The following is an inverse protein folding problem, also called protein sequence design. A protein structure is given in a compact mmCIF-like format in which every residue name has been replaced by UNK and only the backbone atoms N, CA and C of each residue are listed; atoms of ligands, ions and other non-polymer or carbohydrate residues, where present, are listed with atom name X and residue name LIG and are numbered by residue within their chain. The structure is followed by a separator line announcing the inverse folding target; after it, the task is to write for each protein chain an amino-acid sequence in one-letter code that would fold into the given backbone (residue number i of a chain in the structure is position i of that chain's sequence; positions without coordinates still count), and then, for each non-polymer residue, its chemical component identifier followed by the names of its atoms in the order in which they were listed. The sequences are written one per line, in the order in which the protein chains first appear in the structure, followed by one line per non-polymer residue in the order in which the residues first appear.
data_IF_750286284105
#
_entry.id   IF_750286284105
#
_cell.length_a   1.000
_cell.length_b   1.000
_cell.length_c   1.000
_cell.angle_alpha   90.00
_cell.angle_beta   90.00
_cell.angle_gamma   90.00
#
_symmetry.space_group_name_H-M   'P 1'
#
loop_
_entity.id
_entity.type
_entity.pdbx_description
1 polymer ?
#
# COMPACT_ATOMS: atom_id res chain seq x y z
N UNK A 1 -76.83 -1.44 -33.07
CA UNK A 1 -76.11 -1.57 -31.69
C UNK A 1 -74.41 -2.41 -31.83
N UNK A 2 -74.15 -3.47 -32.22
CA UNK A 2 -73.19 -4.17 -32.37
C UNK A 2 -71.78 -3.02 -32.87
N UNK A 3 -72.23 -2.39 -34.29
CA UNK A 3 -71.37 -1.44 -34.65
C UNK A 3 -70.81 -0.49 -34.17
N UNK A 4 -72.01 0.06 -33.22
CA UNK A 4 -71.12 1.32 -32.60
C UNK A 4 -70.57 1.24 -31.36
N UNK A 5 -70.83 0.02 -30.51
CA UNK A 5 -69.71 -0.33 -29.43
C UNK A 5 -68.62 -0.75 -29.74
N UNK A 6 -68.12 -1.16 -31.06
CA UNK A 6 -66.83 -1.34 -31.95
C UNK A 6 -66.39 -0.10 -31.95
N UNK A 7 -67.06 0.76 -32.54
CA UNK A 7 -66.20 2.11 -32.69
C UNK A 7 -65.99 2.49 -31.76
N UNK A 8 -66.61 2.72 -30.58
CA UNK A 8 -66.90 3.16 -28.93
C UNK A 8 -65.54 2.35 -28.61
N UNK A 9 -65.42 1.29 -28.80
CA UNK A 9 -64.70 0.79 -27.84
C UNK A 9 -62.82 0.80 -28.77
N UNK A 10 -62.91 1.23 -30.27
CA UNK A 10 -61.54 1.36 -31.26
C UNK A 10 -61.43 3.44 -30.31
N UNK A 11 -62.45 4.10 -30.38
CA UNK A 11 -61.92 5.36 -30.06
C UNK A 11 -61.18 5.30 -28.48
N UNK A 12 -62.19 4.63 -27.36
CA UNK A 12 -61.46 4.49 -26.46
C UNK A 12 -59.75 3.86 -26.17
N UNK A 13 -59.74 2.54 -27.04
CA UNK A 13 -58.67 2.27 -27.08
C UNK A 13 -57.26 3.27 -27.36
N UNK A 14 -57.48 4.05 -28.73
CA UNK A 14 -56.65 5.17 -29.28
C UNK A 14 -56.29 6.01 -28.08
N UNK A 15 -57.61 6.50 -27.33
CA UNK A 15 -57.64 7.28 -26.21
C UNK A 15 -56.52 6.61 -24.62
N UNK A 16 -56.79 5.48 -24.86
CA UNK A 16 -55.40 4.89 -24.26
C UNK A 16 -54.11 5.17 -24.85
N UNK A 17 -53.85 4.72 -26.00
CA UNK A 17 -52.81 4.80 -26.48
C UNK A 17 -52.12 6.12 -26.77
N UNK A 18 -52.92 7.35 -26.89
CA UNK A 18 -52.33 8.61 -26.87
C UNK A 18 -51.88 8.96 -25.79
N UNK A 19 -52.59 8.61 -24.49
CA UNK A 19 -51.94 8.83 -22.93
C UNK A 19 -51.50 7.97 -22.64
N UNK A 20 -50.93 6.90 -23.39
CA UNK A 20 -49.53 6.00 -22.95
C UNK A 20 -48.63 6.80 -23.51
N UNK A 21 -48.69 7.44 -24.94
CA UNK A 21 -47.33 8.00 -25.54
C UNK A 21 -47.25 9.34 -25.11
N UNK A 22 -47.88 10.07 -24.29
CA UNK A 22 -48.20 11.19 -23.66
C UNK A 22 -47.31 11.41 -22.27
N UNK A 23 -47.44 10.09 -21.44
CA UNK A 23 -46.64 9.33 -20.46
C UNK A 23 -45.22 9.13 -20.98
N UNK A 24 -45.22 8.55 -21.61
CA UNK A 24 -43.56 8.18 -22.60
C UNK A 24 -42.93 9.60 -22.74
N UNK A 25 -43.46 10.64 -23.56
CA UNK A 25 -43.25 11.87 -23.70
C UNK A 25 -42.40 12.67 -22.54
N UNK A 26 -43.03 12.16 -21.66
CA UNK A 26 -42.49 13.19 -20.50
C UNK A 26 -41.82 12.85 -19.74
N UNK A 27 -41.72 11.23 -19.13
CA UNK A 27 -40.56 10.70 -19.01
C UNK A 27 -39.18 11.01 -19.80
N UNK A 28 -38.99 10.69 -21.26
CA UNK A 28 -38.02 11.10 -21.90
C UNK A 28 -37.52 12.26 -21.62
N UNK A 29 -38.52 13.48 -22.11
CA UNK A 29 -38.59 15.33 -21.71
C UNK A 29 -37.94 14.96 -19.86
N UNK A 30 -38.04 13.81 -19.05
CA UNK A 30 -38.04 14.31 -17.23
C UNK A 30 -36.27 14.02 -17.21
N UNK A 31 -36.22 12.45 -17.82
CA UNK A 31 -34.51 11.66 -18.04
C UNK A 31 -34.11 12.64 -19.18
N UNK A 32 -34.15 13.69 -20.20
CA UNK A 32 -33.38 14.73 -20.98
C UNK A 32 -33.01 16.17 -19.88
N UNK A 33 -33.30 16.47 -19.44
CA UNK A 33 -32.92 16.95 -18.01
C UNK A 33 -32.30 16.54 -16.79
N UNK A 34 -32.61 15.36 -16.45
CA UNK A 34 -31.88 15.08 -15.34
C UNK A 34 -30.22 14.52 -16.29
N UNK A 35 -29.96 14.24 -17.45
CA UNK A 35 -29.02 14.24 -18.17
C UNK A 35 -28.28 15.16 -18.29
N UNK A 36 -28.81 16.41 -18.46
CA UNK A 36 -28.57 17.76 -18.63
C UNK A 36 -28.04 18.22 -17.60
N UNK A 37 -28.55 18.25 -16.09
CA UNK A 37 -28.25 18.57 -14.83
C UNK A 37 -26.76 17.69 -14.55
N UNK A 38 -26.99 16.66 -14.96
CA UNK A 38 -25.73 15.72 -14.62
C UNK A 38 -24.42 16.36 -15.64
N UNK A 39 -24.32 16.31 -16.61
CA UNK A 39 -23.66 17.23 -17.33
C UNK A 39 -23.16 18.52 -17.14
N UNK A 40 -23.90 19.45 -16.64
CA UNK A 40 -23.71 20.58 -16.08
C UNK A 40 -22.42 20.54 -14.66
N UNK A 41 -23.37 19.22 -13.46
CA UNK A 41 -22.52 18.93 -12.77
C UNK A 41 -20.92 18.53 -13.01
N UNK A 42 -20.94 17.37 -13.65
CA UNK A 42 -19.32 16.76 -14.51
C UNK A 42 -18.91 17.64 -14.69
N UNK A 43 -19.44 18.72 -15.01
CA UNK A 43 -17.91 19.67 -16.02
C UNK A 43 -17.82 20.79 -14.62
N UNK A 44 -18.70 21.17 -13.60
CA UNK A 44 -18.39 21.37 -12.89
C UNK A 44 -17.55 20.82 -11.96
N UNK A 45 -17.39 19.47 -11.83
CA UNK A 45 -16.55 19.03 -11.32
C UNK A 45 -15.43 18.57 -11.93
N UNK A 46 -14.99 18.60 -13.42
CA UNK A 46 -13.95 18.76 -13.98
C UNK A 46 -12.91 20.03 -14.15
N UNK A 47 -13.52 20.80 -13.94
CA UNK A 47 -13.04 22.70 -13.44
C UNK A 47 -12.30 22.66 -12.11
N UNK A 48 -13.30 22.28 -11.01
CA UNK A 48 -12.75 22.37 -9.87
C UNK A 48 -11.23 21.00 -9.55
N UNK A 49 -11.39 20.49 -10.48
CA UNK A 49 -10.36 18.90 -10.41
C UNK A 49 -9.14 19.54 -11.03
N UNK A 50 -9.32 20.33 -12.01
CA UNK A 50 -8.54 21.09 -12.90
C UNK A 50 -7.80 21.86 -11.92
N UNK A 51 -8.77 23.20 -11.17
CA UNK A 51 -8.24 24.25 -10.52
C UNK A 51 -6.81 23.20 -9.34
N UNK A 52 -7.64 22.07 -8.97
CA UNK A 52 -7.09 21.55 -7.61
C UNK A 52 -5.61 20.78 -8.22
N UNK A 53 -5.46 20.45 -9.76
CA UNK A 53 -4.23 19.95 -10.43
C UNK A 53 -3.33 20.63 -10.70
N UNK A 54 -3.90 22.09 -11.04
CA UNK A 54 -3.06 23.60 -11.19
C UNK A 54 -1.86 23.92 -9.60
N UNK A 55 -3.26 24.05 -8.34
CA UNK A 55 -2.81 24.20 -7.17
C UNK A 55 -1.61 22.84 -6.92
N UNK A 56 -1.69 22.08 -6.94
CA UNK A 56 -0.73 20.36 -6.56
C UNK A 56 0.25 20.79 -7.25
N UNK A 57 0.46 21.34 -8.60
CA UNK A 57 1.29 21.18 -9.37
C UNK A 57 2.58 22.92 -8.95
N UNK A 58 1.67 23.86 -8.34
CA UNK A 58 2.17 25.37 -8.27
C UNK A 58 2.93 25.02 -6.99
N UNK A 59 2.37 24.32 -6.18
CA UNK A 59 2.84 23.80 -4.38
C UNK A 59 3.55 23.28 -4.97
N UNK A 60 3.84 21.96 -5.66
CA UNK A 60 5.18 21.43 -5.26
C UNK A 60 5.86 21.48 -6.12
N UNK A 61 6.13 22.62 -7.05
CA UNK A 61 7.22 23.40 -7.38
C UNK A 61 7.99 24.41 -6.86
N UNK A 62 7.01 25.22 -6.05
CA UNK A 62 7.71 25.95 -4.95
C UNK A 62 8.19 25.27 -3.81
N UNK A 63 7.70 23.95 -3.29
CA UNK A 63 8.18 23.12 -2.36
C UNK A 63 9.66 22.58 -2.91
N UNK A 64 9.82 21.97 -4.43
CA UNK A 64 11.35 21.63 -4.99
C UNK A 64 12.39 23.30 -4.48
N UNK A 65 11.86 24.46 -5.00
CA UNK A 65 12.45 25.37 -4.69
C UNK A 65 12.70 25.75 -3.18
N UNK A 66 12.18 25.64 -2.53
CA UNK A 66 12.13 25.85 -1.40
C UNK A 66 13.47 24.75 -0.56
N UNK A 67 13.20 23.48 -1.47
CA UNK A 67 14.51 22.48 -0.90
C UNK A 67 15.48 22.65 -1.49
N UNK A 68 15.28 23.38 -2.57
CA UNK A 68 16.88 23.71 -3.48
C UNK A 68 18.05 24.75 -3.03
N UNK A 69 16.92 25.72 -2.21
CA UNK A 69 17.61 27.03 -1.57
C UNK A 69 17.80 26.22 -0.07
N UNK A 70 17.35 25.34 1.00
CA UNK A 70 17.96 24.76 1.86
C UNK A 70 18.89 24.42 1.63
N UNK A 71 19.21 23.48 0.55
CA UNK A 71 20.38 22.98 0.25
C UNK A 71 21.71 23.31 -0.02
N UNK A 72 21.14 24.64 -0.94
CA UNK A 72 22.34 25.41 -0.57
C UNK A 72 22.51 26.27 0.57
N UNK A 73 21.97 26.64 1.31
CA UNK A 73 22.37 27.20 2.80
C UNK A 73 23.11 26.24 3.39
N UNK A 74 23.12 25.16 3.14
CA UNK A 74 23.55 24.34 4.08
C UNK A 74 25.03 23.22 3.66
N UNK A 75 25.92 24.31 3.27
CA UNK A 75 27.66 23.55 3.39
C UNK A 75 28.27 23.91 4.50
N UNK A 76 28.55 22.84 5.38
CA UNK A 76 29.54 23.17 6.82
C UNK A 76 30.51 22.99 6.11
N UNK A 77 31.41 24.42 6.38
CA UNK A 77 33.22 24.35 6.13
C UNK A 77 33.71 23.48 6.92
N UNK A 78 34.56 22.58 6.28
CA UNK A 78 35.15 21.30 7.24
C UNK A 78 36.87 21.91 8.05
N UNK A 79 36.46 21.96 9.68
CA UNK A 79 37.75 22.69 10.11
C UNK A 79 38.06 21.24 11.24
N UNK A 80 39.47 20.94 11.56
CA UNK A 80 39.95 19.84 12.39
C UNK A 80 39.70 19.75 14.13
N UNK A 81 39.76 19.24 14.74
CA UNK A 81 39.67 19.25 16.31
C UNK A 81 41.21 19.66 16.89
N UNK A 82 41.00 20.12 17.86
CA UNK A 82 42.41 20.35 18.46
C UNK A 82 42.12 20.27 20.18
N UNK A 83 42.63 19.99 21.10
CA UNK A 83 42.59 19.33 22.88
C UNK A 83 42.73 20.67 23.46
N UNK A 84 42.82 20.19 24.79
CA UNK A 84 43.15 20.30 26.23
C UNK A 84 42.27 21.63 27.11
N UNK A 85 41.39 20.85 28.12
CA UNK A 85 41.80 21.02 29.47
C UNK A 85 41.66 22.38 30.29
N UNK A 86 41.36 22.25 31.39
CA UNK A 86 41.36 23.28 32.37
C UNK A 86 40.17 24.51 32.77
N UNK A 87 39.97 24.72 33.93
CA UNK A 87 39.99 24.59 34.95
C UNK A 87 38.99 24.27 36.11
N UNK A 88 38.65 24.00 37.45
CA UNK A 88 37.73 23.60 38.21
C UNK A 88 38.34 24.89 39.63
N UNK A 89 37.83 24.46 41.13
CA UNK A 89 36.66 24.63 41.47
C UNK A 89 35.96 25.80 42.10
N UNK A 90 35.22 25.74 43.14
CA UNK A 90 34.62 24.12 44.19
C UNK A 90 32.81 24.60 44.15
N UNK A 91 32.22 24.16 44.99
CA UNK A 91 32.48 23.12 46.23
C UNK A 91 31.40 22.36 46.23
N UNK A 92 30.79 21.39 47.16
CA UNK A 92 30.70 21.41 48.74
C UNK A 92 30.65 19.67 49.38
N UNK A 93 30.53 19.76 50.70
CA UNK A 93 30.23 18.28 51.23
C UNK A 93 29.19 17.69 51.38
N UNK A 94 29.53 16.76 51.42
CA UNK A 94 30.08 15.35 52.15
C UNK A 94 29.71 14.40 52.88
N UNK A 95 30.66 13.24 53.06
CA UNK A 95 30.54 11.68 53.61
C UNK A 95 28.94 11.13 53.35
N UNK A 96 29.51 9.98 53.97
CA UNK A 96 30.29 8.90 54.55
C UNK A 96 30.22 7.21 54.11
N UNK A 97 31.69 6.98 53.64
CA UNK A 97 31.81 5.50 54.03
C UNK A 97 31.01 3.75 54.17
N UNK A 98 32.02 3.07 53.51
CA UNK A 98 32.14 2.02 53.87
C UNK A 98 31.00 0.32 53.76
N UNK A 99 31.35 -0.20 52.73
CA UNK A 99 31.40 -2.10 52.62
C UNK A 99 30.36 -2.76 53.62
N UNK A 100 29.72 -4.15 52.74
CA UNK A 100 30.60 -5.06 52.99
C UNK A 100 30.37 -6.14 51.83
N UNK A 101 30.65 -7.02 51.88
CA UNK A 101 30.74 -8.21 50.88
C UNK A 101 30.84 -9.42 50.80
N UNK A 102 30.20 -10.38 49.99
CA UNK A 102 30.67 -12.06 49.16
C UNK A 102 30.34 -13.39 50.44
N UNK A 103 29.05 -13.68 49.80
CA UNK A 103 29.73 -15.07 49.89
C UNK A 103 29.00 -16.33 48.70
N UNK A 104 29.29 -16.96 47.92
CA UNK A 104 28.97 -18.00 47.23
C UNK A 104 28.55 -19.54 48.10
N UNK A 105 27.96 -20.74 47.93
CA UNK A 105 28.07 -21.88 47.88
C UNK A 105 27.33 -22.28 46.50
N UNK A 106 27.84 -23.82 46.18
CA UNK A 106 27.43 -24.39 45.27
C UNK A 106 26.71 -25.94 45.71
N UNK A 107 26.71 -27.02 44.62
CA UNK A 107 26.58 -28.02 44.66
C UNK A 107 25.58 -29.18 45.52
N UNK A 108 24.96 -30.35 45.16
CA UNK A 108 25.20 -31.38 43.99
C UNK A 108 24.52 -32.51 43.91
N UNK A 109 24.22 -32.74 42.72
CA UNK A 109 23.69 -34.37 42.54
C UNK A 109 22.38 -34.68 43.50
N UNK A 110 20.98 -35.90 42.92
CA UNK A 110 21.34 -36.68 41.89
C UNK A 110 19.70 -37.62 41.74
N UNK A 111 19.58 -38.33 40.61
CA UNK A 111 18.47 -38.97 40.09
C UNK A 111 18.90 -40.15 40.65
N UNK A 112 17.18 -41.46 40.62
CA UNK A 112 16.17 -41.27 39.86
C UNK A 112 14.90 -41.43 40.38
N UNK A 113 13.38 -41.21 39.46
CA UNK A 113 12.27 -42.25 39.68
C UNK A 113 11.50 -41.97 38.15
N UNK A 114 10.86 -43.19 37.73
CA UNK A 114 9.76 -43.26 36.67
C UNK A 114 8.15 -42.69 37.05
N UNK A 115 7.30 -42.48 36.76
CA UNK A 115 6.07 -42.89 36.03
C UNK A 115 5.51 -42.19 34.69
N UNK A 116 4.43 -42.75 34.13
CA UNK A 116 4.39 -42.42 32.64
C UNK A 116 2.79 -41.29 32.86
N UNK A 117 2.80 -40.53 32.56
CA UNK A 117 1.54 -40.13 31.60
C UNK A 117 1.78 -39.52 30.17
N UNK A 118 0.53 -39.36 29.45
CA UNK A 118 0.56 -39.45 27.77
C UNK A 118 0.68 -37.99 27.42
N UNK A 119 1.10 -37.89 25.98
CA UNK A 119 1.37 -36.54 25.99
C UNK A 119 -0.12 -35.64 25.12
N UNK A 120 -0.57 -34.65 25.71
CA UNK A 120 -1.63 -33.80 25.50
C UNK A 120 -0.90 -32.64 24.17
N UNK A 121 -1.68 -33.23 23.85
CA UNK A 121 -1.71 -31.99 22.16
C UNK A 121 -1.83 -31.09 22.45
N UNK A 122 -0.62 -29.87 22.61
CA UNK A 122 -0.26 -28.88 22.62
C UNK A 122 -1.04 -28.10 21.22
N UNK A 123 -2.09 -27.24 21.01
CA UNK A 123 -2.28 -27.18 19.86
C UNK A 123 -1.37 -25.34 19.81
N UNK A 124 -0.57 -25.36 19.35
CA UNK A 124 0.38 -24.01 19.27
C UNK A 124 -0.66 -22.78 18.69
N UNK A 125 -0.31 -21.63 19.98
CA UNK A 125 -1.28 -20.07 20.16
C UNK A 125 -0.97 -20.18 19.15
N UNK A 126 -1.97 -19.34 18.01
CA UNK A 126 -1.62 -19.04 16.63
C UNK A 126 -1.25 -17.52 17.30
N UNK A 127 -0.14 -17.09 16.58
CA UNK A 127 0.38 -15.45 16.90
C UNK A 127 -0.17 -14.97 16.15
N UNK A 128 -0.93 -13.86 17.50
CA UNK A 128 -2.18 -12.51 17.64
C UNK A 128 -1.48 -11.80 16.84
N UNK A 129 -2.43 -11.25 15.99
CA UNK A 129 -2.04 -9.82 15.03
C UNK A 129 -2.08 -8.58 16.30
N UNK A 130 -0.99 -7.78 15.81
CA UNK A 130 -1.18 -6.35 16.77
C UNK A 130 -1.16 -5.20 15.34
N UNK A 131 -2.75 -4.64 16.59
CA UNK A 131 -2.81 -3.52 15.97
C UNK A 131 -2.19 -2.16 16.50
N UNK A 132 -2.37 -1.14 15.75
CA UNK A 132 -1.75 0.18 15.48
C UNK A 132 -2.99 1.00 16.06
N UNK A 133 -2.60 2.22 17.46
CA UNK A 133 -3.87 2.86 17.78
C UNK A 133 -4.21 4.28 16.27
N UNK A 134 -5.93 3.89 16.44
CA UNK A 134 -6.14 5.26 15.43
C UNK A 134 -6.74 6.25 16.27
N UNK A 135 -7.38 7.32 15.01
CA UNK A 135 -7.95 8.38 15.25
C UNK A 135 -9.49 7.95 15.27
N UNK A 136 -10.30 7.61 16.17
CA UNK A 136 -11.79 7.78 16.15
C UNK A 136 -12.36 9.34 16.45
N UNK A 137 -13.91 9.22 15.91
CA UNK A 137 -14.92 9.97 16.17
C UNK A 137 -15.20 10.03 17.28
N UNK A 138 -16.39 11.13 17.44
CA UNK A 138 -17.25 11.38 18.67
C UNK A 138 -17.81 10.19 18.97
N UNK A 139 -18.27 8.97 17.61
CA UNK A 139 -19.05 8.08 17.64
C UNK A 139 -18.73 6.90 18.01
N UNK A 140 -17.09 6.89 18.35
CA UNK A 140 -16.41 5.43 18.06
C UNK A 140 -16.08 4.92 16.62
N UNK A 141 -16.08 5.73 15.67
CA UNK A 141 -15.97 5.57 14.39
C UNK A 141 -14.36 5.70 13.61
N UNK A 142 -13.38 5.12 12.64
CA UNK A 142 -12.27 5.68 12.24
C UNK A 142 -12.83 6.95 11.59
N UNK A 143 -11.95 7.76 11.62
CA UNK A 143 -11.55 9.30 10.96
C UNK A 143 -10.44 8.66 9.93
N UNK A 144 -11.01 8.93 8.61
CA UNK A 144 -10.09 8.86 7.39
C UNK A 144 -9.70 9.73 7.48
N UNK A 145 -8.08 10.42 6.21
CA UNK A 145 -7.38 9.20 6.18
C UNK A 145 -6.33 8.69 7.37
N UNK A 146 -6.51 7.50 7.57
CA UNK A 146 -5.99 6.39 8.18
C UNK A 146 -4.24 6.43 7.52
N UNK A 147 -3.25 6.98 8.38
CA UNK A 147 -2.07 6.80 7.93
C UNK A 147 -1.25 5.91 8.73
N UNK A 148 -0.72 4.82 8.19
CA UNK A 148 0.33 3.75 8.39
C UNK A 148 1.18 3.87 7.30
N UNK A 149 2.36 4.20 8.32
CA UNK A 149 4.10 4.89 6.95
C UNK A 149 3.31 5.34 5.94
N UNK A 150 4.33 4.46 4.80
CA UNK A 150 3.80 4.63 3.58
C UNK A 150 3.08 4.19 2.91
N UNK A 151 1.81 3.80 3.95
CA UNK A 151 0.53 3.07 3.31
C UNK A 151 -1.01 4.55 4.10
N UNK A 152 -1.78 4.55 3.06
CA UNK A 152 -2.69 5.93 3.65
C UNK A 152 -4.17 5.08 3.10
N UNK A 153 -4.84 4.58 4.36
CA UNK A 153 -6.33 4.44 3.80
C UNK A 153 -7.23 5.76 3.53
N UNK A 154 -7.75 5.47 2.66
CA UNK A 154 -8.92 7.03 2.78
C UNK A 154 -10.63 6.11 2.55
N UNK A 155 -10.60 5.02 2.22
CA UNK A 155 -12.17 4.42 2.40
C UNK A 155 -11.97 2.81 2.67
N UNK A 156 -12.50 1.96 3.44
CA UNK A 156 -12.70 0.75 4.22
C UNK A 156 -13.52 -0.10 2.91
N UNK A 157 -14.57 0.95 2.24
CA UNK A 157 -15.36 0.41 0.99
C UNK A 157 -16.68 -0.81 2.23
N UNK A 158 -17.59 -0.92 1.58
CA UNK A 158 -18.73 -1.85 2.03
C UNK A 158 -18.53 -2.90 1.83
N UNK A 159 -19.16 -4.23 2.86
CA UNK A 159 -18.45 -5.66 3.00
C UNK A 159 -19.49 -6.51 1.97
N UNK A 160 -19.55 -6.82 0.80
CA UNK A 160 -20.33 -7.61 0.28
C UNK A 160 -20.48 -9.15 1.35
N UNK A 161 -21.79 -9.34 1.54
CA UNK A 161 -21.98 -10.23 2.04
C UNK A 161 -22.66 -11.50 1.68
N UNK A 162 -23.17 -11.22 0.41
CA UNK A 162 -24.15 -11.94 -0.20
C UNK A 162 -23.56 -12.69 -1.80
N UNK A 163 -22.57 -12.37 -2.21
CA UNK A 163 -21.84 -13.17 -2.98
C UNK A 163 -20.58 -13.57 -2.74
N UNK A 164 -20.20 -14.84 -2.36
CA UNK A 164 -19.33 -15.55 -1.92
C UNK A 164 -17.41 -15.37 -2.25
N UNK A 165 -17.64 -14.82 -3.69
CA UNK A 165 -16.03 -14.50 -3.83
C UNK A 165 -15.81 -13.17 -3.77
N UNK A 166 -16.10 -12.60 -2.60
CA UNK A 166 -16.02 -10.67 -1.94
C UNK A 166 -15.14 -11.23 -0.65
N UNK A 167 -15.42 -12.73 -0.62
CA UNK A 167 -14.11 -12.78 0.66
C UNK A 167 -13.67 -14.11 1.20
N UNK A 168 -12.79 -14.17 1.24
CA UNK A 168 -11.97 -15.37 1.43
C UNK A 168 -11.62 -16.64 3.19
N UNK A 169 -11.12 -16.96 3.23
CA UNK A 169 -10.89 -17.45 5.26
C UNK A 169 -10.16 -16.71 5.65
N UNK A 170 -9.51 -15.81 5.14
CA UNK A 170 -8.92 -15.39 5.83
C UNK A 170 -8.45 -13.38 5.62
N UNK A 171 -9.60 -13.36 4.56
CA UNK A 171 -9.62 -11.66 4.05
C UNK A 171 -11.20 -11.68 3.43
N UNK A 172 -11.34 -10.16 3.29
CA UNK A 172 -12.61 -9.54 2.71
C UNK A 172 -11.81 -8.36 1.85
N UNK A 173 -13.03 -8.43 1.00
CA UNK A 173 -12.91 -7.70 -0.46
C UNK A 173 -13.89 -6.59 -0.14
N UNK A 174 -13.92 -5.62 0.81
CA UNK A 174 -15.25 -4.36 0.28
C UNK A 174 -15.09 -3.55 -0.84
N UNK A 175 -16.41 -3.77 -1.17
CA UNK A 175 -16.60 -2.70 -3.01
C UNK A 175 -16.41 -1.06 -2.03
N UNK A 176 -15.34 -0.34 -3.04
CA UNK A 176 -15.05 0.69 -2.72
C UNK A 176 -13.97 1.10 -1.57
N UNK A 177 -13.49 -0.39 -0.94
CA UNK A 177 -12.17 -0.12 -0.46
C UNK A 177 -11.14 0.62 -1.56
N UNK A 178 -10.59 1.70 -0.53
CA UNK A 178 -9.57 2.64 -1.27
C UNK A 178 -8.36 3.81 -0.52
N UNK A 179 -7.06 3.04 -1.10
CA UNK A 179 -5.81 3.45 -0.03
C UNK A 179 -5.16 4.14 -1.15
N UNK A 180 -4.10 4.58 -0.88
CA UNK A 180 -2.71 4.76 -1.49
C UNK A 180 -1.78 4.84 -0.78
N UNK A 181 -0.36 4.34 -1.88
CA UNK A 181 1.18 4.05 -1.71
C UNK A 181 2.40 4.69 -1.97
N UNK A 182 2.94 5.27 -1.67
CA UNK A 182 4.27 5.65 -2.36
C UNK A 182 5.38 4.46 -2.22
N UNK A 183 5.41 4.67 -4.04
CA UNK A 183 6.19 3.52 -4.74
C UNK A 183 7.12 3.93 -5.97
N UNK A 184 7.59 3.66 -6.52
CA UNK A 184 8.85 3.82 -7.69
C UNK A 184 7.54 4.30 -9.12
N UNK A 185 8.17 5.05 -9.82
CA UNK A 185 7.11 5.59 -11.00
C UNK A 185 7.21 3.87 -11.97
N UNK A 186 6.39 4.06 -12.43
CA UNK A 186 6.48 3.22 -14.16
C UNK A 186 7.36 3.59 -15.47
N UNK A 187 7.40 4.90 -15.16
CA UNK A 187 8.48 5.22 -16.07
C UNK A 187 9.84 5.38 -15.52
N UNK A 188 9.98 5.84 -14.46
CA UNK A 188 11.14 6.20 -13.59
C UNK A 188 11.37 5.42 -12.46
N UNK A 189 11.94 4.04 -11.88
CA UNK A 189 11.60 3.50 -10.69
C UNK A 189 12.51 4.36 -9.52
N UNK A 190 13.28 5.18 -10.14
CA UNK A 190 14.02 6.32 -9.09
C UNK A 190 14.00 7.05 -8.62
N UNK A 191 12.65 7.52 -9.16
CA UNK A 191 11.28 8.68 -9.09
C UNK A 191 9.80 8.32 -8.35
N UNK A 192 9.52 8.82 -6.71
CA UNK A 192 8.51 8.59 -6.11
C UNK A 192 7.29 8.82 -6.88
N UNK A 193 6.47 7.81 -6.79
CA UNK A 193 4.83 8.22 -7.46
C UNK A 193 4.32 7.67 -6.29
N UNK A 194 2.39 8.02 -6.18
CA UNK A 194 2.03 7.69 -5.31
C UNK A 194 0.29 6.83 -6.42
N UNK A 195 0.34 5.45 -5.97
CA UNK A 195 -0.39 4.46 -6.10
C UNK A 195 -1.73 4.65 -5.51
N UNK A 196 -2.89 4.55 -6.19
CA UNK A 196 -3.95 4.38 -5.87
C UNK A 196 -4.01 3.16 -5.67
N UNK A 197 -4.78 2.21 -4.78
CA UNK A 197 -5.03 0.92 -5.19
C UNK A 197 -6.91 1.09 -4.33
N UNK A 198 -7.58 0.23 -5.61
CA UNK A 198 -8.65 0.08 -5.16
C UNK A 198 -9.28 -0.78 -4.94
N UNK A 199 -10.60 -1.70 -4.71
CA UNK A 199 -11.60 -2.64 -4.71
C UNK A 199 -13.00 -2.70 -5.45
N UNK A 200 -13.33 -2.82 -6.56
CA UNK A 200 -14.28 -2.41 -7.50
C UNK A 200 -15.14 -3.35 -7.33
N UNK A 201 -16.81 -3.41 -7.51
CA UNK A 201 -18.00 -4.03 -7.94
C UNK A 201 -17.51 -4.95 -9.31
N UNK A 202 -16.99 -6.12 -9.57
CA UNK A 202 -16.66 -6.66 -10.47
C UNK A 202 -17.82 -7.74 -11.02
N UNK A 203 -19.09 -7.46 -10.25
CA UNK A 203 -20.29 -8.64 -10.61
C UNK A 203 -20.30 -9.59 -9.32
N UNK A 204 -19.67 -11.01 -10.27
CA UNK A 204 -19.65 -11.88 -9.13
C UNK A 204 -18.60 -12.30 -8.58
N UNK A 205 -17.41 -11.64 -8.80
CA UNK A 205 -16.16 -11.45 -8.39
C UNK A 205 -15.58 -9.88 -8.23
N UNK A 206 -14.71 -9.14 -6.86
CA UNK A 206 -14.65 -8.37 -6.76
C UNK A 206 -13.22 -8.00 -7.78
N UNK A 207 -13.42 -7.14 -8.48
CA UNK A 207 -12.19 -6.16 -9.44
C UNK A 207 -11.19 -5.68 -8.92
N UNK A 208 -10.17 -6.05 -8.94
CA UNK A 208 -8.58 -4.47 -8.36
C UNK A 208 -8.01 -4.08 -9.30
N UNK A 209 -8.05 -2.67 -8.85
CA UNK A 209 -6.98 -1.50 -9.80
C UNK A 209 -5.97 -0.86 -8.76
N UNK A 210 -4.34 -0.98 -9.40
CA UNK A 210 -3.99 0.27 -9.27
C UNK A 210 -3.52 1.12 -10.07
N UNK A 211 -3.74 2.23 -9.57
CA UNK A 211 -3.46 3.16 -10.60
C UNK A 211 -2.99 4.28 -10.41
N UNK A 212 -1.59 4.32 -11.23
CA UNK A 212 -0.53 5.69 -10.77
C UNK A 212 -1.16 7.20 -10.71
N UNK A 213 -0.40 8.20 -9.93
CA UNK A 213 -0.83 9.57 -9.71
C UNK A 213 -0.61 10.29 -11.29
N UNK A 214 0.14 9.44 -12.48
CA UNK A 214 1.18 10.29 -13.42
C UNK A 214 0.19 9.51 -14.53
N UNK A 215 -0.23 8.50 -14.39
CA UNK A 215 -0.72 7.62 -15.91
C UNK A 215 -2.17 7.23 -15.06
N UNK A 216 -3.15 7.98 -15.32
CA UNK A 216 -4.83 8.29 -14.66
C UNK A 216 -5.38 6.98 -16.07
N UNK A 217 -4.73 6.89 -17.02
CA UNK A 217 -5.42 6.30 -18.30
C UNK A 217 -5.78 4.83 -18.48
N UNK A 218 -4.26 4.45 -17.59
CA UNK A 218 -3.54 2.97 -17.68
C UNK A 218 -4.00 2.15 -16.41
N UNK A 219 -4.80 2.23 -16.23
CA UNK A 219 -4.89 1.25 -14.88
C UNK A 219 -4.53 -0.01 -14.59
N UNK A 220 -3.75 -0.72 -13.55
CA UNK A 220 -3.21 -2.08 -13.67
C UNK A 220 -4.53 -3.00 -12.83
N UNK A 221 -4.76 -3.42 -13.68
CA UNK A 221 -6.73 -3.93 -13.37
C UNK A 221 -6.00 -5.73 -13.45
N UNK A 222 -7.11 -6.37 -12.49
CA UNK A 222 -6.49 -7.71 -11.66
C UNK A 222 -8.07 -8.17 -11.20
N UNK A 223 -7.97 -10.01 -11.40
CA UNK A 223 -9.07 -10.86 -10.35
C UNK A 223 -8.50 -10.64 -9.16
N UNK A 224 -7.07 -10.54 -8.61
CA UNK A 224 -6.87 -10.36 -7.50
C UNK A 224 -5.64 -9.13 -7.50
N UNK A 225 -6.17 -8.65 -6.07
CA UNK A 225 -4.61 -7.59 -5.27
C UNK A 225 -3.40 -8.11 -6.17
N UNK A 226 -3.22 -9.80 -5.86
CA UNK A 226 -1.86 -9.97 -6.42
C UNK A 226 -1.20 -10.20 -7.75
N UNK A 227 -2.14 -10.36 -8.74
CA UNK A 227 -2.07 -9.55 -9.84
C UNK A 227 -1.81 -8.54 -10.37
N UNK A 228 -2.69 -7.39 -9.72
CA UNK A 228 -2.65 -6.22 -10.13
C UNK A 228 -0.70 -5.55 -9.70
N UNK A 229 -0.69 -6.24 -8.44
CA UNK A 229 1.11 -6.05 -7.86
C UNK A 229 1.89 -6.80 -8.68
N UNK A 230 1.52 -8.41 -9.18
CA UNK A 230 3.07 -8.83 -10.01
C UNK A 230 3.23 -7.87 -11.30
N UNK A 231 1.74 -7.40 -12.14
CA UNK A 231 1.65 -6.76 -13.00
C UNK A 231 2.79 -5.24 -12.86
N UNK A 232 3.04 -4.51 -11.68
CA UNK A 232 3.31 -3.57 -10.97
C UNK A 232 4.23 -3.91 -11.05
N UNK A 233 5.37 -5.11 -10.58
CA UNK A 233 6.73 -5.25 -9.60
C UNK A 233 7.53 -5.54 -11.30
N UNK A 234 6.49 -6.40 -12.36
CA UNK A 234 6.93 -6.59 -13.46
C UNK A 234 7.26 -5.00 -14.34
N UNK A 235 6.34 -4.28 -14.12
CA UNK A 235 7.03 -3.30 -15.12
C UNK A 235 8.04 -2.51 -14.72
N UNK A 236 7.94 -2.76 -13.07
CA UNK A 236 9.14 -1.65 -12.65
C UNK A 236 10.57 -2.43 -13.10
N UNK A 237 10.86 -3.49 -12.97
CA UNK A 237 11.75 -4.33 -13.71
C UNK A 237 12.17 -3.91 -15.04
N UNK A 238 10.90 -3.81 -15.67
CA UNK A 238 11.18 -3.71 -17.21
C UNK A 238 11.42 -2.04 -17.23
N UNK A 239 10.76 -1.15 -16.59
CA UNK A 239 11.57 -0.06 -16.71
C UNK A 239 12.89 0.11 -16.17
N UNK A 240 13.73 -0.72 -15.43
CA UNK A 240 15.03 -0.66 -15.32
C UNK A 240 15.98 -1.27 -16.39
N UNK A 241 15.59 -2.19 -16.83
CA UNK A 241 16.28 -3.16 -17.89
C UNK A 241 17.11 -4.55 -16.65
N UNK A 242 16.46 -4.58 -15.97
CA UNK A 242 17.09 -5.80 -15.04
C UNK A 242 15.90 -5.68 -13.60
N UNK A 243 16.21 -7.27 -13.49
CA UNK A 243 15.33 -7.61 -12.48
C UNK A 243 15.73 -7.13 -11.06
N UNK A 244 15.33 -6.17 -10.14
CA UNK A 244 15.81 -5.57 -8.38
C UNK A 244 14.73 -5.89 -7.53
N UNK A 245 13.52 -6.69 -8.12
CA UNK A 245 12.17 -6.67 -6.93
C UNK A 245 11.78 -8.27 -7.44
N UNK A 246 11.88 -9.54 -6.88
CA UNK A 246 10.84 -10.17 -7.35
C UNK A 246 8.99 -10.29 -7.61
N UNK A 247 8.66 -10.58 -9.00
CA UNK A 247 7.84 -10.33 -9.35
C UNK A 247 6.69 -11.41 -8.63
N UNK A 248 6.90 -11.75 -7.66
CA UNK A 248 5.79 -12.81 -6.39
C UNK A 248 4.92 -11.20 -6.06
N UNK A 249 3.96 -11.54 -6.41
CA UNK A 249 2.64 -10.24 -6.15
C UNK A 249 2.39 -10.04 -4.45
N UNK A 250 2.72 -9.29 -3.55
CA UNK A 250 1.82 -9.49 -2.25
C UNK A 250 0.80 -8.57 -2.41
N UNK A 251 -0.03 -8.84 -3.17
CA UNK A 251 -1.12 -8.25 -3.10
C UNK A 251 -1.65 -7.05 -1.98
N UNK A 252 -2.61 -8.30 -1.16
CA UNK A 252 -3.13 -7.85 -0.09
C UNK A 252 -2.89 -6.58 0.83
N UNK A 253 -1.23 -6.79 1.38
CA UNK A 253 -0.43 -5.59 1.63
C UNK A 253 -0.04 -4.71 1.09
N UNK A 254 0.71 -4.57 -0.42
CA UNK A 254 0.09 -3.61 -1.16
C UNK A 254 -1.01 -2.51 -1.38
N UNK A 255 -2.05 -2.94 -1.14
CA UNK A 255 -3.03 -2.28 -1.10
C UNK A 255 -3.90 -2.13 0.70
N UNK A 256 -3.53 -2.72 1.27
CA UNK A 256 -3.01 -2.17 2.91
C UNK A 256 -4.02 -3.41 3.26
N UNK A 257 -5.25 -3.87 2.99
CA UNK A 257 -6.37 -4.53 3.62
C UNK A 257 -5.98 -5.95 4.60
N UNK A 258 -4.51 -6.44 4.29
CA UNK A 258 -4.44 -7.35 4.96
C UNK A 258 -3.53 -6.87 6.31
N UNK A 259 -3.08 -5.00 6.09
CA UNK A 259 -2.47 -4.52 7.62
C UNK A 259 -3.62 -5.23 8.53
N UNK A 260 -2.71 -5.52 9.81
CA UNK A 260 -3.78 -5.71 10.98
C UNK A 260 -4.70 -4.66 11.38
N UNK A 261 -3.93 -3.70 11.63
CA UNK A 261 -5.00 -2.43 12.14
C UNK A 261 -6.46 -2.51 10.82
N UNK A 262 -5.98 -2.30 9.75
CA UNK A 262 -7.53 -2.46 8.52
C UNK A 262 -8.55 -3.65 8.25
N UNK A 263 -7.44 -5.10 8.75
CA UNK A 263 -8.25 -5.97 8.63
C UNK A 263 -9.25 -6.15 10.11
N UNK A 264 -8.81 -5.71 10.61
CA UNK A 264 -9.33 -5.69 12.56
C UNK A 264 -10.83 -4.54 11.94
N UNK A 265 -10.85 -3.61 11.67
CA UNK A 265 -11.49 -2.46 10.59
C UNK A 265 -12.50 -3.10 10.34
N UNK A 266 -12.27 -3.67 8.79
CA UNK A 266 -13.00 -4.44 8.34
C UNK A 266 -13.83 -5.72 9.01
N UNK A 267 -13.15 -6.54 9.51
CA UNK A 267 -13.83 -7.00 10.43
C UNK A 267 -14.28 -6.61 11.53
N UNK A 268 -15.02 -5.39 11.72
CA UNK A 268 -15.54 -4.75 12.78
C UNK A 268 -16.53 -3.89 11.89
N UNK A 269 -16.67 -3.66 10.57
CA UNK A 269 -17.82 -3.69 9.75
C UNK A 269 -19.08 -4.24 9.93
N UNK A 270 -19.92 -3.33 9.15
CA UNK A 270 -21.64 -3.84 8.81
C UNK A 270 -21.18 -5.15 7.88
N UNK A 271 -21.89 -6.05 8.01
CA UNK A 271 -22.01 -7.38 6.49
C UNK A 271 -21.11 -8.40 7.51
N UNK A 272 -19.68 -7.96 7.97
CA UNK A 272 -18.63 -9.32 8.20
C UNK A 272 -18.98 -10.31 8.99
N UNK A 273 -19.91 -10.77 9.38
CA UNK A 273 -20.94 -11.65 9.97
C UNK A 273 -21.57 -12.31 9.38
N UNK A 274 -21.70 -11.93 8.08
CA UNK A 274 -22.73 -12.96 7.47
C UNK A 274 -21.49 -13.76 6.18
N UNK A 275 -20.50 -12.84 6.17
CA UNK A 275 -19.36 -13.65 5.28
C UNK A 275 -18.85 -15.30 5.61
N UNK A 276 -19.73 -16.21 4.94
CA UNK A 276 -19.89 -17.25 5.34
C UNK A 276 -18.52 -17.78 5.84
N UNK A 277 -17.37 -17.93 4.82
CA UNK A 277 -16.05 -18.66 4.79
C UNK A 277 -14.99 -18.01 6.10
N UNK A 278 -15.55 -16.67 6.36
CA UNK A 278 -14.49 -15.86 6.97
C UNK A 278 -14.57 -16.18 8.23
N UNK A 279 -12.93 -16.12 8.55
CA UNK A 279 -12.30 -16.66 10.06
C UNK A 279 -12.03 -15.76 10.56
N UNK A 280 -12.88 -15.32 11.59
CA UNK A 280 -12.81 -13.81 12.77
C UNK A 280 -11.00 -14.45 13.64
N UNK A 281 -10.31 -13.51 12.85
CA UNK A 281 -8.93 -12.64 13.88
C UNK A 281 -9.12 -12.33 14.83
N UNK A 282 -8.45 -12.51 16.03
CA UNK A 282 -7.86 -11.84 17.09
C UNK A 282 -6.86 -10.45 17.11
N UNK A 283 -7.10 -9.79 17.76
CA UNK A 283 -6.19 -8.67 17.99
C UNK A 283 -5.53 -8.27 19.06
N UNK A 284 -4.40 -7.53 19.66
CA UNK A 284 -4.73 -7.00 20.33
C UNK A 284 -3.89 -5.37 20.33
N UNK A 285 -3.84 -4.44 20.80
CA UNK A 285 -3.72 -2.98 20.58
C UNK A 285 -2.34 -3.00 20.99
N UNK A 286 -1.09 -2.66 20.38
CA UNK A 286 0.43 -2.28 21.02
C UNK A 286 0.49 -1.35 21.83
N UNK A 287 1.19 -0.86 23.03
CA UNK A 287 1.51 0.00 23.80
C UNK A 287 2.78 0.35 23.33
N UNK A 288 3.48 -0.02 22.51
CA UNK A 288 4.95 0.12 22.09
C UNK A 288 4.97 0.60 20.10
N UNK A 289 4.84 1.54 20.08
CA UNK A 289 4.71 2.26 18.56
C UNK A 289 6.76 1.59 17.51
N UNK A 290 6.36 0.19 17.91
CA UNK A 290 7.44 -0.39 16.70
C UNK A 290 6.80 -0.67 15.89
N UNK A 291 7.87 0.04 14.59
CA UNK A 291 7.26 0.30 13.02
C UNK A 291 7.51 -1.14 12.74
N UNK A 292 6.34 -1.32 12.03
CA UNK A 292 5.93 -2.37 11.10
C UNK A 292 7.00 -2.97 9.80
N UNK A 293 7.00 -4.60 9.81
CA UNK A 293 7.54 -5.22 9.29
C UNK A 293 8.01 -4.51 7.73
N UNK A 294 6.84 -4.36 7.04
CA UNK A 294 6.52 -3.81 5.80
C UNK A 294 7.38 -2.87 5.02
N UNK A 295 8.41 -2.35 6.26
CA UNK A 295 9.35 -1.04 5.54
C UNK A 295 10.56 -1.53 5.14
N UNK A 296 11.10 -3.32 5.49
CA UNK A 296 12.01 -3.34 4.64
C UNK A 296 11.78 -4.35 3.60
N UNK A 297 11.05 -4.87 3.11
CA UNK A 297 10.60 -5.54 1.53
C UNK A 297 10.71 -4.37 0.59
N UNK A 298 11.52 -4.73 -0.72
CA UNK A 298 11.80 -3.59 -1.88
C UNK A 298 10.66 -3.73 -2.52
N UNK A 299 9.53 -4.72 -2.28
CA UNK A 299 8.43 -5.20 -3.23
C UNK A 299 7.00 -3.98 -2.50
N UNK A 300 7.25 -3.34 -1.40
CA UNK A 300 6.39 -3.01 -0.33
C UNK A 300 6.62 -1.29 -0.30
N UNK A 301 8.21 -0.98 -0.33
CA UNK A 301 8.87 -0.20 0.74
C UNK A 301 9.52 0.76 -0.57
N UNK A 302 9.42 2.01 -1.01
CA UNK A 302 10.24 2.87 -1.89
C UNK A 302 11.28 2.82 -1.34
N UNK A 303 12.17 3.15 0.08
CA UNK A 303 13.12 3.39 0.60
C UNK A 303 13.86 1.50 0.56
N UNK A 304 13.48 0.90 0.18
CA UNK A 304 14.03 -0.62 0.13
C UNK A 304 14.26 -0.58 -1.27
N UNK A 305 13.19 -0.21 -2.04
CA UNK A 305 13.10 -0.62 -3.62
C UNK A 305 14.69 0.30 -4.06
N UNK A 306 14.49 1.46 -3.72
CA UNK A 306 15.58 2.46 -4.69
C UNK A 306 17.30 1.42 -3.79
N UNK A 307 16.95 1.35 -2.13
CA UNK A 307 18.14 0.53 -2.46
C UNK A 307 18.84 -0.58 -2.79
N UNK A 308 17.38 -1.19 -3.42
CA UNK A 308 17.88 -2.78 -4.27
C UNK A 308 18.08 -2.35 -5.36
N UNK A 309 17.56 -0.96 -5.93
CA UNK A 309 18.23 -0.52 -7.51
C UNK A 309 19.53 -0.19 -7.61
N UNK A 310 19.82 0.82 -6.60
CA UNK A 310 21.54 0.90 -6.33
C UNK A 310 22.41 0.33 -5.90
N UNK A 311 21.99 -0.67 -5.05
CA UNK A 311 23.37 -2.24 -5.60
C UNK A 311 23.23 -2.80 -6.68
N UNK A 312 22.06 -3.35 -7.36
CA UNK A 312 22.08 -3.84 -8.32
C UNK A 312 23.25 -3.11 -9.41
N UNK A 313 22.66 -1.43 -9.76
CA UNK A 313 23.25 -0.61 -10.75
C UNK A 313 25.03 -1.00 -10.37
N UNK A 314 25.69 -0.50 -8.78
CA UNK A 314 26.75 -1.08 -8.36
C UNK A 314 27.33 -1.99 -9.04
N UNK A 315 26.42 -3.16 -8.65
CA UNK A 315 27.63 -4.87 -9.15
C UNK A 315 27.13 -4.90 -10.13
N UNK A 316 26.31 -4.59 -11.20
CA UNK A 316 26.34 -4.21 -13.04
C UNK A 316 27.55 -3.44 -13.73
N UNK A 317 27.83 -2.38 -12.73
CA UNK A 317 29.26 -1.33 -13.18
C UNK A 317 30.45 -2.22 -12.94
N UNK A 318 30.33 -3.02 -11.44
CA UNK A 318 31.82 -3.82 -11.46
C UNK A 318 31.70 -5.20 -12.07
N UNK A 319 31.24 -5.55 -12.61
CA UNK A 319 30.99 -6.66 -13.71
C UNK A 319 31.66 -6.65 -14.90
N UNK A 320 30.72 -5.35 -15.29
CA UNK A 320 31.34 -4.75 -16.63
C UNK A 320 32.46 -4.21 -16.82
N UNK A 321 33.03 -4.23 -15.74
CA UNK A 321 34.55 -3.78 -15.45
C UNK A 321 35.36 -4.66 -15.28
N UNK A 322 34.95 -6.16 -14.08
CA UNK A 322 35.99 -6.91 -14.31
C UNK A 322 36.00 -8.01 -16.00
N UNK A 323 34.55 -7.85 -16.58
CA UNK A 323 34.90 -8.28 -18.14
C UNK A 323 36.01 -7.31 -19.02
N UNK A 324 35.43 -5.94 -19.11
CA UNK A 324 36.71 -4.83 -19.69
C UNK A 324 37.95 -5.35 -19.35
N UNK A 325 38.59 -6.04 -17.80
CA UNK A 325 39.95 -6.14 -17.76
C UNK A 325 40.24 -7.31 -18.27
N UNK A 326 39.57 -8.75 -17.81
CA UNK A 326 39.86 -9.93 -18.57
C UNK A 326 39.77 -9.95 -19.81
N UNK A 327 38.94 -9.57 -20.55
CA UNK A 327 39.10 -9.25 -22.12
C UNK A 327 40.17 -8.47 -22.58
N UNK A 328 40.69 -7.19 -21.75
CA UNK A 328 42.29 -7.08 -21.96
C UNK A 328 43.40 -7.70 -21.88
N UNK A 329 43.35 -8.59 -20.50
CA UNK A 329 44.52 -9.76 -20.71
C UNK A 329 44.30 -10.57 -21.38
N UNK A 330 43.04 -11.03 -21.95
CA UNK A 330 42.79 -11.96 -23.19
C UNK A 330 43.43 -11.40 -24.31
N UNK A 331 43.26 -10.49 -24.97
CA UNK A 331 43.91 -9.75 -26.44
C UNK A 331 45.33 -9.60 -26.27
N UNK A 332 46.00 -8.97 -24.74
CA UNK A 332 47.32 -9.15 -24.34
C UNK A 332 48.15 -10.78 -24.60
N UNK A 333 47.40 -11.46 -24.10
CA UNK A 333 48.13 -13.12 -24.21
C UNK A 333 48.25 -13.19 -25.69
N UNK A 334 46.74 -13.11 -26.34
CA UNK A 334 47.31 -13.88 -27.79
C UNK A 334 48.20 -12.69 -28.83
N UNK A 335 48.36 -11.84 -28.20
CA UNK A 335 49.87 -10.80 -29.10
C UNK A 335 50.75 -11.08 -28.77
N UNK A 336 50.62 -11.16 -27.40
CA UNK A 336 52.03 -11.86 -26.67
C UNK A 336 52.95 -13.70 -27.63
N UNK A 337 51.35 -13.51 -27.57
CA UNK A 337 51.58 -15.46 -28.73
C UNK A 337 52.34 -15.42 -29.99
N UNK A 338 51.44 -14.73 -30.67
CA UNK A 338 51.32 -14.12 -32.07
C UNK A 338 52.91 -13.58 -32.21
N UNK A 339 53.64 -12.64 -31.53
CA UNK A 339 54.73 -12.27 -31.21
C UNK A 339 55.99 -13.43 -31.09
N UNK A 340 55.54 -14.61 -30.44
CA UNK A 340 55.77 -15.30 -30.10
C UNK A 340 56.20 -16.64 -31.06
N UNK A 341 55.45 -16.78 -32.14
CA UNK A 341 55.32 -17.54 -32.83
C UNK A 341 55.87 -16.97 -34.85
N UNK A 342 56.44 -15.96 -34.47
CA UNK A 342 57.17 -15.31 -35.53
C UNK A 342 58.13 -15.38 -35.81
#
# INVERSE_FOLDING_TARGET
MSYLNAIEDMNRQTDLYKKKISKLKRFAKDIIYENGALCDYIVQLQEKLLIRIQERRFLMKKLYQHKASAEAECQPQAHTPKHNLGVSPPHNTGDTAKKHAAKKKLTDGNEPAKSNSKPKKTSTPKAKKIVQPIILDMTGRPVFPIVLGGLTIHSLGEVVSDRPDYHSEELIFPVGFCSSRMYGSLKDPEKKCVYTCKILDGGYSPSFEIVADNELEYPLVGESASDCHTLLLHKINLSLGFEVVSTRGRGPEFFGFSHPTILNLIQSSPGTRKCASYKWSRFEVSKTGEPPTEERDAALSYEALQRSIVFAKSHLLTAKKEESQEQLMSNANTTLRDLLMS
#
